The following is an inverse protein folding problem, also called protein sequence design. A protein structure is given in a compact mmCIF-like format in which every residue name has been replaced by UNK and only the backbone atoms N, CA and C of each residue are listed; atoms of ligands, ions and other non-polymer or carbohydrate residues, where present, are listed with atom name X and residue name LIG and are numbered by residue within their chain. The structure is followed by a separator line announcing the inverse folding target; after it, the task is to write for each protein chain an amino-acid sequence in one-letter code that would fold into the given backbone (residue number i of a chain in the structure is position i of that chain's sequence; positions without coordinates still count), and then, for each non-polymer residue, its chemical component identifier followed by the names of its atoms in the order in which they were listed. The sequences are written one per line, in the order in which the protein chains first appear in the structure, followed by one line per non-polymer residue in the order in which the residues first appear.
data_IF_784599863286
#
_entry.id   IF_784599863286
#
_cell.length_a   1.000
_cell.length_b   1.000
_cell.length_c   1.000
_cell.angle_alpha   90.00
_cell.angle_beta   90.00
_cell.angle_gamma   90.00
#
_symmetry.space_group_name_H-M   'P 1'
#
loop_
_entity.id
_entity.type
_entity.pdbx_description
1 polymer ?
#
# COMPACT_ATOMS: atom_id res chain seq x y z
N UNK A 1 8.28 -23.14 22.85
CA UNK A 1 9.74 -22.36 22.71
C UNK A 1 9.11 -20.73 23.11
N UNK A 2 8.81 -20.21 24.29
CA UNK A 2 8.14 -19.00 24.52
C UNK A 2 9.50 -17.92 24.07
N UNK A 3 9.36 -16.75 23.54
CA UNK A 3 10.10 -15.71 23.06
C UNK A 3 10.77 -14.71 24.79
N UNK A 4 11.83 -15.23 24.74
CA UNK A 4 12.22 -14.24 25.71
C UNK A 4 11.91 -12.32 25.71
N UNK A 5 11.69 -11.16 26.68
CA UNK A 5 11.27 -10.60 26.63
C UNK A 5 12.82 -9.42 26.28
N UNK A 6 12.21 -8.29 25.57
CA UNK A 6 13.29 -7.21 25.17
C UNK A 6 13.78 -6.51 26.45
N UNK A 7 15.35 -6.91 26.52
CA UNK A 7 16.25 -5.90 27.08
C UNK A 7 17.88 -6.45 27.01
N UNK A 8 17.88 -7.32 25.79
CA UNK A 8 19.79 -7.38 25.19
C UNK A 8 19.45 -7.20 24.08
N UNK A 9 20.33 -6.60 23.10
CA UNK A 9 20.86 -6.60 21.95
C UNK A 9 22.20 -7.52 22.48
N UNK A 10 21.47 -8.78 21.74
CA UNK A 10 22.51 -10.14 21.76
C UNK A 10 23.89 -9.79 21.18
N UNK A 11 24.76 -9.73 21.90
CA UNK A 11 26.23 -9.34 21.26
C UNK A 11 26.46 -10.07 20.38
N UNK A 12 26.50 -9.00 18.51
CA UNK A 12 26.38 -9.96 17.64
C UNK A 12 27.94 -10.26 17.77
N UNK A 13 28.38 -11.36 17.02
CA UNK A 13 29.92 -11.36 16.44
C UNK A 13 29.68 -10.69 15.18
N UNK A 14 30.98 -10.00 14.81
CA UNK A 14 31.52 -9.56 13.76
C UNK A 14 30.69 -9.83 12.75
N UNK A 15 30.79 -11.03 12.34
CA UNK A 15 29.77 -11.89 11.61
C UNK A 15 28.86 -11.76 11.37
N UNK A 16 28.05 -11.96 12.61
CA UNK A 16 26.57 -11.80 12.65
C UNK A 16 26.56 -10.22 12.01
N UNK A 17 26.90 -9.55 12.85
CA UNK A 17 26.87 -8.00 12.60
C UNK A 17 26.60 -7.58 10.96
N UNK A 18 27.23 -8.15 10.73
CA UNK A 18 27.87 -8.26 8.80
C UNK A 18 27.15 -8.71 7.87
N UNK A 19 26.38 -9.68 8.72
CA UNK A 19 25.40 -10.65 7.96
C UNK A 19 24.08 -10.13 7.90
N UNK A 20 23.54 -9.69 9.16
CA UNK A 20 22.44 -8.56 9.57
C UNK A 20 22.22 -7.52 8.25
N UNK A 21 23.53 -6.57 8.38
CA UNK A 21 23.45 -5.82 7.32
C UNK A 21 23.37 -6.04 5.81
N UNK A 22 24.23 -6.92 5.63
CA UNK A 22 24.04 -7.58 4.33
C UNK A 22 22.63 -8.26 3.95
N UNK A 23 21.96 -8.78 4.96
CA UNK A 23 20.82 -9.14 5.06
C UNK A 23 19.12 -8.15 4.82
N UNK A 24 20.04 -7.41 5.09
CA UNK A 24 19.27 -5.68 5.22
C UNK A 24 19.33 -5.24 3.58
N UNK A 25 20.44 -5.10 2.80
CA UNK A 25 20.66 -4.89 1.55
C UNK A 25 20.34 -5.60 0.83
N UNK A 26 19.86 -7.10 1.19
CA UNK A 26 18.73 -7.72 0.11
C UNK A 26 17.36 -7.49 -0.31
N UNK A 27 16.44 -6.65 1.29
CA UNK A 27 15.43 -6.37 1.38
C UNK A 27 15.08 -4.93 0.64
N UNK A 28 16.36 -4.43 0.00
CA UNK A 28 16.10 -3.15 -0.95
C UNK A 28 15.75 -2.28 -0.03
N UNK A 29 16.56 -1.34 1.09
CA UNK A 29 15.53 -0.41 1.42
C UNK A 29 15.02 0.97 0.97
N UNK A 30 15.44 1.07 0.28
CA UNK A 30 14.72 2.08 -0.92
C UNK A 30 13.51 1.49 -1.28
N UNK A 31 13.26 0.42 -0.61
CA UNK A 31 11.97 0.16 -1.24
C UNK A 31 10.85 -0.29 0.20
N UNK A 32 11.09 -0.12 1.33
CA UNK A 32 10.70 0.00 2.70
C UNK A 32 10.34 1.75 2.67
N UNK A 33 8.82 1.51 3.39
CA UNK A 33 8.17 2.42 4.31
C UNK A 33 9.09 3.05 5.42
N UNK A 34 9.19 4.68 5.30
CA UNK A 34 9.56 5.40 6.20
C UNK A 34 9.84 4.57 7.37
N UNK A 35 10.75 4.85 8.27
CA UNK A 35 11.00 3.98 9.56
C UNK A 35 11.26 2.23 9.39
N UNK A 36 10.53 1.78 8.18
CA UNK A 36 10.51 0.12 8.18
C UNK A 36 11.79 -0.65 8.04
N UNK A 37 12.76 0.26 7.21
CA UNK A 37 14.48 -0.01 7.37
C UNK A 37 15.12 -0.53 8.83
N UNK A 38 14.36 0.16 9.91
CA UNK A 38 14.76 0.25 11.26
C UNK A 38 14.23 -0.71 11.73
N UNK A 39 12.69 -0.85 11.56
CA UNK A 39 12.19 -1.74 12.09
C UNK A 39 13.01 -3.09 11.81
N UNK A 40 12.75 -3.21 10.58
CA UNK A 40 13.72 -4.88 9.53
C UNK A 40 15.18 -4.70 10.60
N UNK A 41 15.47 -4.23 10.52
CA UNK A 41 17.05 -3.99 11.13
C UNK A 41 17.09 -4.61 12.66
N UNK A 42 16.34 -4.22 13.55
CA UNK A 42 15.99 -4.83 14.56
C UNK A 42 15.08 -6.15 14.33
N UNK A 43 14.94 -6.72 13.44
CA UNK A 43 13.81 -7.90 13.31
C UNK A 43 15.06 -8.83 12.95
N UNK A 44 15.45 -8.39 11.84
CA UNK A 44 17.03 -9.12 11.43
C UNK A 44 18.07 -10.01 12.03
N UNK A 45 18.61 -8.94 13.11
CA UNK A 45 18.98 -9.17 14.18
C UNK A 45 18.53 -10.80 15.24
N UNK A 46 17.31 -10.69 15.36
CA UNK A 46 16.52 -11.90 16.06
C UNK A 46 16.66 -13.41 14.75
N UNK A 47 16.68 -13.14 13.81
CA UNK A 47 17.00 -14.23 12.89
C UNK A 47 18.02 -14.34 12.12
N UNK A 48 19.47 -13.17 12.14
CA UNK A 48 20.67 -13.62 11.80
C UNK A 48 21.08 -14.78 11.86
N UNK A 49 20.78 -15.72 12.98
CA UNK A 49 20.98 -17.20 13.00
C UNK A 49 20.93 -18.34 11.63
N UNK A 50 20.13 -17.40 10.92
CA UNK A 50 19.31 -18.37 9.91
C UNK A 50 19.84 -17.94 9.03
N UNK A 51 20.81 -17.03 8.48
CA UNK A 51 21.45 -16.45 7.25
C UNK A 51 23.08 -17.20 7.53
N UNK A 52 23.32 -18.13 6.46
CA UNK A 52 24.87 -18.89 6.69
C UNK A 52 25.68 -17.81 5.38
N UNK A 53 26.67 -18.27 5.06
CA UNK A 53 27.67 -17.82 3.97
C UNK A 53 28.66 -19.28 3.64
N UNK A 54 28.51 -19.57 2.84
CA UNK A 54 29.69 -20.38 1.87
C UNK A 54 30.56 -19.64 1.12
N UNK A 55 31.86 -20.45 0.73
CA UNK A 55 32.27 -20.16 -0.49
C UNK A 55 31.32 -20.98 -1.57
N UNK A 56 32.00 -20.50 -3.00
CA UNK A 56 31.12 -21.82 -3.72
C UNK A 56 31.76 -22.84 -4.36
N UNK A 57 31.41 -23.69 -4.75
CA UNK A 57 32.21 -25.17 -5.33
C UNK A 57 32.97 -24.58 -6.24
N UNK A 58 34.28 -25.47 -6.77
CA UNK A 58 34.56 -24.81 -8.02
C UNK A 58 33.76 -25.38 -9.06
N UNK A 59 33.72 -24.52 -9.80
CA UNK A 59 32.59 -24.26 -11.71
C UNK A 59 31.33 -24.05 -11.08
N UNK A 60 31.00 -24.03 -9.74
CA UNK A 60 29.36 -23.67 -9.33
C UNK A 60 28.83 -22.57 -9.76
N UNK A 61 27.82 -22.57 -10.51
CA UNK A 61 26.98 -21.70 -11.38
C UNK A 61 26.32 -20.38 -10.01
N UNK A 62 26.41 -19.46 -9.95
CA UNK A 62 25.76 -18.76 -9.25
C UNK A 62 24.62 -17.95 -9.64
N UNK A 63 24.61 -18.40 -10.90
CA UNK A 63 22.94 -17.70 -11.12
C UNK A 63 21.82 -18.40 -10.85
N UNK A 64 21.21 -17.09 -10.14
CA UNK A 64 19.95 -17.79 -9.57
C UNK A 64 20.35 -17.34 -7.95
N UNK A 65 21.27 -16.79 -7.35
CA UNK A 65 21.78 -17.22 -6.02
C UNK A 65 21.98 -15.99 -5.38
N UNK A 66 21.76 -15.78 -4.37
CA UNK A 66 22.19 -14.61 -3.67
C UNK A 66 23.51 -14.48 -3.01
N UNK A 67 24.41 -13.54 -3.04
CA UNK A 67 25.78 -13.43 -3.44
C UNK A 67 26.29 -12.15 -2.82
N UNK A 68 27.46 -12.27 -1.97
CA UNK A 68 28.52 -11.45 -1.59
C UNK A 68 29.30 -11.46 -1.88
N UNK A 69 30.58 -10.53 -2.61
CA UNK A 69 31.53 -10.28 -2.42
C UNK A 69 32.88 -9.51 -1.11
N UNK A 70 33.53 -10.55 -0.82
CA UNK A 70 34.21 -9.71 0.20
C UNK A 70 35.73 -8.99 -0.05
N UNK A 71 35.60 -8.97 -1.76
CA UNK A 71 36.70 -8.12 -1.86
C UNK A 71 36.13 -6.92 -2.85
N UNK A 72 34.86 -6.50 -2.54
CA UNK A 72 34.03 -5.51 -3.42
C UNK A 72 33.20 -4.72 -1.96
N UNK A 73 33.37 -2.96 -2.47
CA UNK A 73 32.35 -2.62 -1.38
C UNK A 73 30.73 -2.79 -1.63
N UNK A 74 30.34 -3.52 -2.68
CA UNK A 74 29.14 -3.74 -2.69
C UNK A 74 28.45 -4.52 -1.96
N UNK A 75 27.19 -4.19 -1.50
CA UNK A 75 26.30 -4.69 -1.06
C UNK A 75 25.82 -6.25 -1.69
N UNK A 76 25.73 -6.85 -0.61
CA UNK A 76 24.64 -8.33 -1.08
C UNK A 76 23.53 -8.05 -1.79
N UNK A 77 23.56 -9.48 -2.81
CA UNK A 77 22.41 -8.60 -4.43
C UNK A 77 22.21 -10.45 -4.78
N UNK A 78 20.96 -10.45 -5.85
CA UNK A 78 20.67 -11.50 -6.32
C UNK A 78 21.55 -11.63 -7.71
N UNK A 79 22.33 -12.65 -7.73
CA UNK A 79 22.51 -12.85 -9.75
C UNK A 79 21.46 -13.23 -10.45
N UNK A 80 20.91 -12.34 -11.44
CA UNK A 80 19.95 -12.80 -12.31
C UNK A 80 20.66 -14.00 -12.97
N UNK A 81 19.75 -14.86 -13.66
CA UNK A 81 19.99 -16.45 -14.10
C UNK A 81 20.43 -15.92 -15.78
N UNK A 82 20.04 -14.83 -16.34
CA UNK A 82 20.60 -14.81 -17.87
C UNK A 82 21.39 -13.18 -17.90
N UNK A 83 21.63 -12.48 -16.66
CA UNK A 83 22.01 -10.85 -16.78
C UNK A 83 23.66 -11.06 -16.63
N UNK A 84 24.51 -10.59 -17.30
CA UNK A 84 25.89 -10.24 -17.07
C UNK A 84 26.06 -9.53 -15.80
N UNK A 85 26.70 -10.36 -15.11
CA UNK A 85 27.34 -9.56 -13.84
C UNK A 85 28.77 -9.17 -13.54
N UNK A 86 29.67 -8.58 -12.75
CA UNK A 86 30.61 -8.39 -12.80
C UNK A 86 31.61 -9.46 -12.07
N UNK A 87 33.08 -9.31 -12.64
CA UNK A 87 33.69 -10.87 -12.26
C UNK A 87 34.14 -10.12 -10.58
N UNK A 88 33.24 -11.50 -9.79
CA UNK A 88 33.34 -11.38 -8.34
C UNK A 88 34.82 -12.46 -7.87
N UNK A 89 35.40 -11.24 -6.99
CA UNK A 89 37.00 -11.85 -6.78
C UNK A 89 36.65 -12.57 -6.04
N UNK A 90 36.12 -13.17 -4.56
CA UNK A 90 36.10 -13.42 -3.42
C UNK A 90 34.49 -13.56 -3.28
N UNK A 91 33.70 -13.96 -3.76
CA UNK A 91 32.07 -14.75 -3.77
C UNK A 91 31.67 -15.43 -2.66
N UNK A 92 30.65 -15.42 -1.64
CA UNK A 92 30.23 -15.99 -1.01
C UNK A 92 28.95 -16.21 -1.49
N UNK A 93 28.31 -17.65 -1.23
CA UNK A 93 26.99 -17.33 -1.24
C UNK A 93 25.87 -17.26 0.07
N UNK A 94 25.31 -16.50 0.00
CA UNK A 94 24.45 -16.15 0.91
C UNK A 94 23.04 -17.08 1.35
N UNK A 95 23.38 -18.02 2.07
CA UNK A 95 21.99 -18.65 2.13
C UNK A 95 21.20 -18.42 2.98
N UNK A 96 19.86 -18.10 2.75
CA UNK A 96 18.69 -17.48 3.12
C UNK A 96 17.59 -18.62 3.33
N UNK A 97 17.83 -19.34 3.30
CA UNK A 97 16.51 -20.70 3.11
C UNK A 97 15.99 -20.81 4.11
N UNK A 98 16.70 -20.70 5.70
CA UNK A 98 15.95 -20.99 7.16
C UNK A 98 15.14 -20.20 7.23
N UNK A 99 15.63 -18.61 7.07
CA UNK A 99 15.17 -17.44 7.44
C UNK A 99 13.83 -17.19 6.53
N UNK A 100 14.10 -17.04 5.05
CA UNK A 100 12.33 -17.61 4.35
C UNK A 100 11.51 -17.99 4.99
N UNK A 101 12.23 -19.43 5.12
CA UNK A 101 10.97 -20.23 6.34
C UNK A 101 10.31 -19.72 7.22
N UNK A 102 11.56 -19.25 8.30
CA UNK A 102 11.07 -18.40 9.64
C UNK A 102 9.74 -17.63 9.35
N UNK A 103 9.99 -16.19 8.08
CA UNK A 103 9.09 -15.41 7.87
C UNK A 103 8.12 -15.87 7.46
N UNK A 104 7.93 -16.58 6.55
CA UNK A 104 6.84 -17.08 5.84
C UNK A 104 5.87 -18.02 6.90
N UNK A 105 6.80 -18.51 8.15
CA UNK A 105 5.72 -19.42 9.03
C UNK A 105 5.24 -18.31 10.03
N UNK A 106 6.03 -17.41 10.20
CA UNK A 106 5.32 -15.92 11.02
C UNK A 106 3.79 -15.68 10.40
N UNK A 107 4.15 -15.10 8.53
CA UNK A 107 3.28 -14.74 8.42
C UNK A 107 1.74 -15.93 8.32
N UNK A 108 1.98 -16.82 8.10
CA UNK A 108 1.09 -18.38 8.23
C UNK A 108 0.31 -17.77 9.51
N UNK A 109 0.93 -17.90 10.70
CA UNK A 109 0.53 -17.44 11.94
C UNK A 109 -0.09 -16.69 11.99
N UNK A 110 -0.07 -14.89 11.39
CA UNK A 110 -1.05 -14.37 11.28
C UNK A 110 -2.18 -14.10 10.34
N UNK A 111 -2.13 -14.60 9.38
CA UNK A 111 -3.38 -15.50 8.33
C UNK A 111 -4.20 -16.72 9.27
N UNK A 112 -3.63 -17.78 9.86
CA UNK A 112 -4.40 -18.35 10.89
C UNK A 112 -5.49 -17.64 11.73
N UNK A 113 -4.54 -16.55 12.93
CA UNK A 113 -5.24 -15.70 13.61
C UNK A 113 -6.02 -15.37 12.97
N UNK A 114 -6.05 -14.31 11.86
CA UNK A 114 -7.24 -13.81 11.72
C UNK A 114 -8.50 -14.61 11.02
N UNK A 115 -8.30 -16.06 10.79
CA UNK A 115 -9.30 -16.76 9.78
C UNK A 115 -9.95 -17.69 11.73
N UNK A 116 -8.74 -17.52 12.82
CA UNK A 116 -9.83 -18.12 13.60
C UNK A 116 -10.46 -17.71 14.46
N UNK A 117 -9.98 -15.82 14.61
CA UNK A 117 -10.86 -14.92 15.48
C UNK A 117 -12.12 -14.36 14.95
N UNK A 118 -12.56 -14.62 13.34
CA UNK A 118 -13.15 -13.82 12.62
C UNK A 118 -12.91 -12.01 13.02
N UNK A 119 -11.61 -11.83 13.31
CA UNK A 119 -11.06 -10.89 13.78
C UNK A 119 -10.06 -10.15 12.81
N UNK A 120 -10.34 -8.82 12.91
CA UNK A 120 -9.29 -7.84 12.28
C UNK A 120 -7.54 -8.32 12.70
N UNK A 121 -6.60 -7.75 12.23
CA UNK A 121 -5.57 -7.86 12.90
C UNK A 121 -5.59 -6.20 13.77
N UNK A 122 -4.84 -5.85 14.35
CA UNK A 122 -4.55 -4.73 15.05
C UNK A 122 -3.79 -4.19 13.62
N UNK A 123 -3.31 -2.96 13.73
CA UNK A 123 -3.05 -2.13 12.97
C UNK A 123 -1.39 -2.49 13.29
N UNK A 124 -1.15 -2.60 14.32
CA UNK A 124 0.65 -2.80 14.64
C UNK A 124 1.01 -4.31 13.66
N UNK A 125 -0.38 -5.59 14.10
CA UNK A 125 -0.15 -6.76 13.57
C UNK A 125 -0.37 -6.70 11.60
N UNK A 126 -1.24 -5.90 11.72
CA UNK A 126 -1.20 -5.84 10.09
C UNK A 126 0.23 -5.26 9.27
N UNK A 127 0.58 -3.98 9.84
CA UNK A 127 1.70 -3.41 9.56
C UNK A 127 3.30 -4.03 9.79
N UNK A 128 3.00 -5.22 10.52
CA UNK A 128 3.96 -6.30 11.19
C UNK A 128 4.02 -7.38 9.51
N UNK A 129 2.95 -7.76 9.29
CA UNK A 129 2.48 -8.41 8.76
C UNK A 129 2.61 -7.94 6.98
N UNK A 130 2.41 -6.88 6.71
CA UNK A 130 2.59 -6.05 5.49
C UNK A 130 4.11 -6.33 5.22
N UNK A 131 4.79 -5.58 6.19
CA UNK A 131 6.51 -5.51 6.53
C UNK A 131 6.98 -6.94 5.95
N UNK A 132 6.60 -7.91 6.44
CA UNK A 132 7.44 -9.81 6.79
C UNK A 132 6.85 -9.75 4.80
N UNK A 133 5.66 -9.49 4.40
CA UNK A 133 5.17 -9.32 3.32
C UNK A 133 5.97 -9.10 2.09
N UNK A 134 6.79 -7.69 1.91
CA UNK A 134 7.56 -6.95 1.29
C UNK A 134 8.64 -7.40 1.56
N UNK A 135 9.06 -8.01 2.51
CA UNK A 135 10.39 -8.68 2.90
C UNK A 135 10.68 -9.86 1.79
N UNK A 136 9.50 -10.84 2.29
CA UNK A 136 9.80 -11.98 1.76
C UNK A 136 9.86 -12.15 -0.09
N UNK A 137 9.18 -11.20 -0.24
CA UNK A 137 8.66 -10.56 -1.96
C UNK A 137 10.11 -9.88 -2.37
N UNK A 138 11.02 -9.06 -2.04
CA UNK A 138 11.97 -8.90 -1.92
C UNK A 138 13.60 -9.65 -1.78
N UNK A 139 13.07 -11.09 -0.68
CA UNK A 139 14.07 -12.26 -1.07
C UNK A 139 13.88 -13.37 -1.98
N UNK A 140 12.35 -13.22 -2.51
CA UNK A 140 12.19 -14.32 -3.87
C UNK A 140 12.99 -14.16 -4.93
N UNK A 141 13.12 -15.00 -5.67
CA UNK A 141 13.55 -15.29 -7.41
C UNK A 141 13.45 -13.69 -7.97
N UNK A 142 14.20 -12.96 -7.80
CA UNK A 142 13.89 -11.80 -8.75
C UNK A 142 14.41 -12.40 -10.05
N UNK A 143 13.14 -12.20 -11.31
CA UNK A 143 13.57 -12.75 -12.43
C UNK A 143 13.89 -11.15 -12.60
N UNK A 144 14.91 -11.19 -13.50
CA UNK A 144 15.32 -9.98 -14.25
C UNK A 144 14.84 -9.27 -15.08
N UNK A 145 15.09 -7.70 -14.86
CA UNK A 145 13.95 -6.38 -15.34
C UNK A 145 13.64 -7.32 -17.08
N UNK A 146 12.11 -8.12 -16.90
CA UNK A 146 11.62 -8.25 -18.53
C UNK A 146 11.42 -7.53 -19.59
N UNK A 147 10.94 -6.10 -18.73
CA UNK A 147 10.29 -5.18 -19.87
C UNK A 147 12.04 -3.59 -20.32
N UNK A 148 11.97 -3.39 -21.40
CA UNK A 148 13.07 -3.00 -21.60
C UNK A 148 12.81 -1.78 -21.59
N UNK A 149 13.84 -0.53 -20.74
CA UNK A 149 13.56 0.70 -20.12
C UNK A 149 14.03 1.10 -21.51
N UNK A 150 12.94 2.25 -21.70
CA UNK A 150 13.25 3.11 -22.58
C UNK A 150 13.89 4.52 -22.26
N UNK A 151 15.16 4.97 -22.63
CA UNK A 151 15.72 6.47 -21.87
C UNK A 151 14.80 7.29 -22.24
N UNK A 152 14.24 8.26 -21.78
CA UNK A 152 13.26 9.41 -21.90
C UNK A 152 13.69 10.78 -21.56
N UNK A 153 13.47 11.91 -21.94
CA UNK A 153 13.89 13.29 -20.99
C UNK A 153 12.62 13.51 -21.31
N UNK A 154 11.38 13.34 -21.44
CA UNK A 154 9.95 14.38 -21.04
C UNK A 154 9.98 14.68 -19.50
N UNK A 155 9.33 15.91 -19.88
CA UNK A 155 8.68 16.44 -18.78
C UNK A 155 7.18 16.35 -18.41
N UNK A 156 6.91 16.02 -17.06
CA UNK A 156 5.65 15.48 -16.63
C UNK A 156 5.44 16.13 -15.29
N UNK A 157 4.03 16.57 -14.97
CA UNK A 157 3.00 16.89 -13.89
C UNK A 157 2.66 15.98 -13.28
N UNK A 158 3.59 16.07 -12.15
CA UNK A 158 3.04 15.35 -11.09
C UNK A 158 2.19 16.09 -9.56
N UNK A 159 1.18 14.83 -9.20
CA UNK A 159 0.55 15.47 -8.15
C UNK A 159 0.52 14.00 -7.11
N UNK A 160 0.61 13.89 -5.83
CA UNK A 160 1.24 12.71 -4.81
C UNK A 160 -0.19 13.41 -4.09
N UNK A 161 -0.40 11.75 -3.28
CA UNK A 161 -1.76 11.78 -2.48
C UNK A 161 -3.18 11.32 -2.69
N UNK A 162 -3.61 10.89 -2.53
CA UNK A 162 -5.31 9.77 -2.92
C UNK A 162 -6.02 11.07 -3.21
N UNK A 163 -6.13 12.51 -2.37
CA UNK A 163 -6.96 13.59 -2.57
C UNK A 163 -6.11 14.30 -3.54
N UNK A 164 -5.02 14.39 -3.80
CA UNK A 164 -4.73 14.80 -5.25
C UNK A 164 -4.74 14.24 -6.50
N UNK A 165 -4.72 12.91 -5.96
CA UNK A 165 -5.07 11.90 -7.74
C UNK A 165 -6.69 11.92 -7.67
N UNK A 166 -6.98 12.20 -6.76
CA UNK A 166 -8.76 12.37 -7.00
C UNK A 166 -9.27 13.75 -7.53
N UNK A 167 -8.64 14.63 -6.97
CA UNK A 167 -9.14 15.87 -7.59
C UNK A 167 -8.63 15.89 -9.13
N UNK A 168 -7.84 15.80 -9.74
CA UNK A 168 -6.97 15.46 -11.41
C UNK A 168 -8.14 14.64 -11.68
N UNK A 169 -8.80 13.42 -10.60
CA UNK A 169 -9.17 13.03 -11.98
C UNK A 169 -10.40 13.17 -12.04
N UNK A 170 -11.47 13.97 -10.92
CA UNK A 170 -12.41 14.55 -11.18
C UNK A 170 -12.55 15.67 -11.88
N UNK A 171 -11.67 16.01 -12.61
CA UNK A 171 -12.22 17.19 -13.91
C UNK A 171 -11.32 18.35 -12.80
N UNK A 172 -10.51 18.15 -11.84
CA UNK A 172 -9.82 19.46 -11.00
C UNK A 172 -11.60 19.98 -10.58
N UNK A 173 -12.33 19.15 -10.04
CA UNK A 173 -13.18 20.09 -9.51
C UNK A 173 -13.56 19.45 -7.96
N UNK A 174 -14.06 20.06 -7.08
CA UNK A 174 -14.06 20.06 -5.29
C UNK A 174 -15.21 18.51 -5.42
N UNK A 175 -14.54 17.99 -4.72
CA UNK A 175 -15.68 16.86 -4.14
C UNK A 175 -16.45 17.12 -3.39
N UNK A 176 -17.79 16.82 -4.04
CA UNK A 176 -18.95 17.38 -3.59
C UNK A 176 -20.06 16.47 -3.64
N UNK A 177 -19.64 14.96 -2.82
CA UNK A 177 -20.82 13.79 -2.56
C UNK A 177 -22.44 14.41 -3.51
N UNK A 178 -22.83 13.78 -4.41
CA UNK A 178 -24.00 14.19 -4.77
C UNK A 178 -24.80 15.04 -3.63
N UNK A 179 -26.09 16.37 -4.00
CA UNK A 179 -26.61 16.92 -3.10
C UNK A 179 -28.21 15.50 -3.33
N UNK A 180 -28.51 14.56 -3.84
CA UNK A 180 -29.16 13.98 -3.38
C UNK A 180 -29.24 12.98 -2.35
N UNK A 181 -28.27 12.70 -1.86
CA UNK A 181 -27.75 12.14 -0.91
C UNK A 181 -27.26 12.53 0.63
N UNK A 182 -27.34 13.94 0.29
CA UNK A 182 -27.79 14.54 1.33
C UNK A 182 -28.77 15.12 1.97
N UNK A 183 -29.84 14.94 0.90
CA UNK A 183 -31.36 14.71 1.42
C UNK A 183 -31.97 13.67 2.21
N UNK A 184 -30.90 13.01 1.79
CA UNK A 184 -31.48 11.15 2.76
C UNK A 184 -30.68 11.53 3.33
N UNK A 185 -29.38 11.79 4.29
CA UNK A 185 -29.15 12.16 5.84
C UNK A 185 -29.79 13.15 6.55
N UNK A 186 -30.23 13.99 5.91
CA UNK A 186 -31.27 15.11 6.49
C UNK A 186 -32.59 14.93 7.07
N UNK A 187 -33.22 13.48 6.80
CA UNK A 187 -33.90 12.26 7.21
C UNK A 187 -33.53 12.30 8.52
N UNK A 188 -34.18 12.42 9.66
CA UNK A 188 -33.82 12.33 10.97
C UNK A 188 -33.75 10.51 11.02
N UNK A 189 -33.08 9.87 10.88
CA UNK A 189 -33.20 8.56 11.25
C UNK A 189 -33.24 8.19 13.00
N UNK A 190 -34.80 7.91 12.78
CA UNK A 190 -35.01 7.85 14.49
C UNK A 190 -34.42 7.28 15.26
N UNK A 191 -33.63 7.84 16.20
CA UNK A 191 -32.67 7.28 17.00
C UNK A 191 -32.99 6.43 18.36
N UNK A 192 -34.26 6.17 18.21
CA UNK A 192 -35.11 5.84 19.44
C UNK A 192 -35.03 4.50 19.76
N UNK A 193 -34.50 3.31 19.14
CA UNK A 193 -34.80 1.97 19.11
C UNK A 193 -33.44 1.79 19.83
N UNK A 194 -32.77 2.23 20.42
CA UNK A 194 -31.60 1.25 20.61
C UNK A 194 -31.17 1.57 21.91
N UNK A 195 -31.88 1.63 23.38
CA UNK A 195 -31.79 1.77 24.65
C UNK A 195 -32.52 1.02 25.49
N UNK A 196 -32.23 -0.41 24.65
CA UNK A 196 -32.31 -1.53 25.69
C UNK A 196 -31.62 -2.59 25.33
N UNK A 197 -30.34 -2.89 25.94
CA UNK A 197 -29.39 -4.18 25.93
C UNK A 197 -28.20 -3.75 26.98
N UNK A 198 -28.56 -3.28 28.19
CA UNK A 198 -27.26 -3.70 29.18
C UNK A 198 -26.79 -5.08 29.55
N UNK A 199 -25.66 -5.11 29.26
CA UNK A 199 -24.82 -6.10 29.55
C UNK A 199 -24.21 -6.80 28.81
N UNK A 200 -22.94 -5.97 28.39
CA UNK A 200 -21.58 -6.97 27.89
C UNK A 200 -20.35 -6.09 28.14
N UNK A 201 -19.60 -5.83 28.53
CA UNK A 201 -18.30 -4.82 29.08
C UNK A 201 -17.24 -5.42 28.20
N UNK A 202 -17.14 -4.65 26.65
CA UNK A 202 -16.00 -5.12 25.82
C UNK A 202 -15.14 -3.86 25.98
N UNK A 203 -14.46 -4.47 26.47
CA UNK A 203 -12.96 -3.69 26.90
C UNK A 203 -11.87 -2.77 25.77
N UNK A 204 -12.31 -2.52 24.53
CA UNK A 204 -11.54 -2.40 23.49
C UNK A 204 -12.11 -1.61 22.72
N UNK A 205 -12.88 -0.62 22.77
CA UNK A 205 -13.47 0.67 21.76
C UNK A 205 -12.82 1.45 21.74
N UNK A 206 -11.92 1.98 22.97
CA UNK A 206 -10.65 3.16 23.08
C UNK A 206 -10.32 3.56 21.81
N UNK A 207 -9.96 2.33 20.58
CA UNK A 207 -8.89 2.81 19.35
C UNK A 207 -9.90 3.40 18.50
N UNK A 208 -11.22 2.76 18.62
CA UNK A 208 -12.37 2.78 17.01
C UNK A 208 -12.65 4.66 17.42
N UNK A 209 -13.22 4.95 18.94
CA UNK A 209 -13.53 6.13 19.33
C UNK A 209 -12.23 7.16 18.71
N UNK A 210 -10.67 6.98 19.53
CA UNK A 210 -9.89 8.32 18.62
C UNK A 210 -9.48 8.40 17.33
N UNK A 211 -10.05 7.31 16.74
CA UNK A 211 -9.89 6.81 15.09
C UNK A 211 -11.12 7.87 14.53
N UNK A 212 -12.25 7.78 15.21
CA UNK A 212 -13.41 8.56 14.79
C UNK A 212 -13.21 10.24 15.04
N UNK A 213 -12.89 10.37 16.13
CA UNK A 213 -12.17 12.04 16.59
C UNK A 213 -11.74 12.41 15.33
N UNK A 214 -10.50 11.77 15.50
CA UNK A 214 -9.55 11.98 14.39
C UNK A 214 -9.98 11.97 13.17
N UNK A 215 -10.88 10.93 12.53
CA UNK A 215 -11.55 10.89 10.92
C UNK A 215 -12.29 12.13 10.89
N UNK A 216 -13.37 12.09 11.94
CA UNK A 216 -13.95 13.66 12.10
C UNK A 216 -13.62 14.79 12.33
N UNK A 217 -12.45 15.33 13.05
CA UNK A 217 -11.96 16.64 12.96
C UNK A 217 -11.53 16.77 12.05
N UNK A 218 -10.66 15.80 10.95
CA UNK A 218 -10.61 15.98 9.44
C UNK A 218 -11.17 16.12 8.75
N UNK A 219 -12.39 15.81 8.40
CA UNK A 219 -13.40 15.64 7.85
C UNK A 219 -14.06 17.38 7.58
N UNK A 220 -14.20 17.71 8.79
CA UNK A 220 -14.71 19.06 9.29
C UNK A 220 -13.68 20.20 8.88
N UNK A 221 -12.33 20.12 8.79
CA UNK A 221 -11.70 20.73 8.51
C UNK A 221 -11.60 20.38 6.89
N UNK A 222 -11.97 19.37 6.33
CA UNK A 222 -11.59 19.27 4.88
C UNK A 222 -13.01 19.59 3.65
N UNK A 223 -13.89 20.09 4.70
CA UNK A 223 -14.50 20.48 4.20
C UNK A 223 -14.47 22.36 3.90
N UNK A 224 -13.81 22.88 4.75
CA UNK A 224 -13.43 24.34 4.50
C UNK A 224 -12.17 24.41 3.72
N UNK A 225 -11.41 23.73 3.87
CA UNK A 225 -10.10 23.96 3.38
C UNK A 225 -10.00 23.89 1.67
N UNK A 226 -9.75 24.56 0.85
CA UNK A 226 -9.55 24.65 -0.42
C UNK A 226 -7.84 23.92 -0.62
N UNK A 227 -7.52 22.98 -0.87
CA UNK A 227 -6.15 22.02 -0.78
C UNK A 227 -5.79 22.74 -2.38
N UNK A 228 -4.92 23.66 -2.58
CA UNK A 228 -4.04 23.97 -3.21
C UNK A 228 -3.59 22.69 -3.98
N UNK A 229 -3.85 21.55 -4.44
CA UNK A 229 -3.00 20.90 -4.81
C UNK A 229 -1.89 21.25 -5.82
N UNK A 230 -0.55 21.25 -5.08
CA UNK A 230 0.66 21.58 -5.85
C UNK A 230 0.96 20.81 -6.73
N UNK A 231 0.70 21.11 -8.41
CA UNK A 231 1.25 20.29 -9.46
C UNK A 231 3.04 20.67 -9.40
N UNK A 232 3.41 19.69 -9.48
CA UNK A 232 5.15 19.57 -9.27
C UNK A 232 5.70 18.88 -10.79
N UNK A 233 6.63 19.97 -11.71
CA UNK A 233 7.35 19.17 -12.82
C UNK A 233 8.65 18.21 -12.28
N UNK A 234 8.42 17.35 -13.01
CA UNK A 234 9.31 16.25 -12.78
C UNK A 234 9.87 15.73 -14.62
N UNK A 235 11.44 15.47 -14.28
CA UNK A 235 12.03 15.04 -15.77
C UNK A 235 12.16 13.66 -15.48
N UNK A 236 11.28 12.45 -16.31
CA UNK A 236 11.32 11.16 -16.45
C UNK A 236 12.60 10.85 -17.32
N UNK A 237 13.34 10.01 -16.75
CA UNK A 237 14.76 9.77 -17.04
C UNK A 237 14.34 8.34 -17.90
N UNK A 238 13.62 7.25 -17.38
CA UNK A 238 13.43 6.40 -18.70
C UNK A 238 11.65 5.79 -18.31
N UNK A 239 11.14 5.08 -19.19
CA UNK A 239 9.78 4.47 -19.01
C UNK A 239 9.92 2.78 -19.49
N UNK A 240 9.15 1.97 -19.24
CA UNK A 240 8.66 0.54 -19.34
C UNK A 240 7.52 0.52 -19.06
N UNK A 241 6.73 -0.99 -19.56
CA UNK A 241 5.01 -0.84 -19.56
C UNK A 241 4.77 -1.29 -18.47
N UNK A 242 5.86 -0.89 -17.15
CA UNK A 242 5.52 -1.45 -15.67
C UNK A 242 5.72 0.05 -15.12
N UNK A 243 6.19 0.51 -15.39
CA UNK A 243 6.22 2.08 -15.06
C UNK A 243 7.43 3.02 -15.32
N UNK A 244 8.10 3.70 -14.70
CA UNK A 244 9.04 4.83 -14.76
C UNK A 244 9.78 4.99 -14.09
N UNK A 245 10.66 6.19 -14.19
CA UNK A 245 11.98 6.61 -12.92
C UNK A 245 12.10 8.13 -13.07
N UNK A 246 11.59 9.00 -12.29
CA UNK A 246 11.76 10.78 -12.27
C UNK A 246 12.67 11.50 -11.75
N UNK A 247 13.11 12.49 -11.74
CA UNK A 247 13.78 13.12 -11.17
C UNK A 247 13.58 14.25 -11.31
N UNK A 248 13.43 15.21 -9.90
CA UNK A 248 13.13 16.50 -9.86
C UNK A 248 14.79 17.17 -9.19
N UNK A 249 15.37 18.01 -9.65
CA UNK A 249 16.42 18.90 -9.39
C UNK A 249 16.32 19.46 -8.00
N UNK A 250 14.89 20.37 -7.82
CA UNK A 250 14.94 21.15 -6.67
C UNK A 250 14.27 20.44 -5.65
N UNK A 251 14.29 21.06 -4.25
CA UNK A 251 13.39 20.54 -3.24
C UNK A 251 12.15 20.61 -3.41
N UNK A 252 11.46 19.59 -4.03
CA UNK A 252 10.01 19.32 -4.54
C UNK A 252 9.13 19.63 -3.38
N UNK A 253 8.05 21.11 -3.27
CA UNK A 253 7.37 21.34 -2.60
C UNK A 253 6.20 20.41 -1.60
N UNK A 254 6.56 19.28 -3.12
CA UNK A 254 5.57 17.83 -2.48
C UNK A 254 6.19 16.99 -1.44
N UNK A 255 5.94 16.50 -0.29
CA UNK A 255 6.97 15.61 0.50
C UNK A 255 5.75 14.35 0.15
N UNK A 256 7.21 13.46 -0.63
CA UNK A 256 6.50 11.86 -0.86
C UNK A 256 7.42 11.04 -0.03
N UNK A 257 6.84 9.99 -0.31
CA UNK A 257 7.35 8.67 0.38
C UNK A 257 7.16 7.39 -0.24
N UNK A 258 7.92 6.58 -0.13
CA UNK A 258 7.35 5.39 -0.70
C UNK A 258 6.28 4.77 -0.12
N UNK A 259 5.70 4.06 -0.96
CA UNK A 259 4.06 3.88 -1.06
C UNK A 259 3.18 4.73 -1.13
N UNK A 260 3.76 6.34 -1.62
CA UNK A 260 2.38 7.39 -1.90
C UNK A 260 1.98 6.94 -3.48
N UNK A 261 0.49 7.09 -3.02
CA UNK A 261 0.16 7.48 -4.29
C UNK A 261 0.61 8.64 -5.38
N UNK A 262 0.25 8.11 -6.51
CA UNK A 262 0.44 9.95 -7.65
C UNK A 262 -0.06 9.16 -8.53
N UNK A 263 -0.05 10.72 -9.19
CA UNK A 263 -1.42 10.86 -10.25
C UNK A 263 -0.06 11.42 -11.26
N UNK A 264 0.37 11.43 -12.72
CA UNK A 264 0.78 11.65 -13.46
C UNK A 264 0.50 11.96 -15.06
N UNK A 265 1.22 13.34 -15.43
CA UNK A 265 0.55 12.86 -17.09
C UNK A 265 1.61 14.02 -17.43
N UNK A 266 1.54 14.29 -18.95
CA UNK A 266 3.18 15.13 -19.92
C UNK A 266 2.70 16.36 -19.28
N UNK A 267 3.75 17.36 -19.77
CA UNK A 267 3.86 18.60 -19.86
C UNK A 267 2.82 19.26 -20.23
N UNK A 268 2.07 18.37 -21.56
CA UNK A 268 1.04 19.30 -22.29
C UNK A 268 0.05 18.44 -21.98
N UNK A 269 -0.08 17.27 -21.45
CA UNK A 269 -1.72 16.96 -20.53
C UNK A 269 -2.23 17.96 -20.00
N UNK A 270 -3.44 18.55 -19.92
CA UNK A 270 -4.60 19.00 -19.99
C UNK A 270 -6.19 18.22 -19.32
N UNK A 271 -6.05 17.08 -20.21
CA UNK A 271 -7.39 16.67 -19.94
C UNK A 271 -7.27 15.64 -18.47
N UNK A 272 -7.80 15.54 -17.66
CA UNK A 272 -8.06 14.33 -16.85
C UNK A 272 -7.88 12.60 -17.25
N UNK A 273 -8.34 12.76 -18.37
CA UNK A 273 -8.31 11.62 -18.96
C UNK A 273 -6.86 10.95 -19.44
N UNK A 274 -6.04 12.01 -19.52
CA UNK A 274 -4.39 11.86 -19.58
C UNK A 274 -3.86 11.53 -18.84
N UNK A 275 -3.97 11.58 -17.12
CA UNK A 275 -3.66 11.28 -15.89
C UNK A 275 -3.63 9.83 -15.87
N UNK A 276 -2.37 9.38 -15.91
CA UNK A 276 -1.97 8.04 -15.00
C UNK A 276 -1.63 7.83 -13.60
N UNK A 277 -2.25 7.08 -13.66
CA UNK A 277 -2.10 6.36 -12.10
C UNK A 277 -0.93 5.99 -11.25
N UNK A 278 0.09 6.02 -10.52
CA UNK A 278 0.98 5.34 -10.05
C UNK A 278 1.53 4.99 -8.90
N UNK A 279 2.04 4.48 -7.95
CA UNK A 279 2.85 4.04 -6.96
C UNK A 279 4.23 4.21 -6.57
N UNK A 280 4.98 5.27 -5.69
CA UNK A 280 6.28 5.39 -5.55
C UNK A 280 6.73 4.05 -5.04
N UNK A 281 7.90 3.43 -5.27
CA UNK A 281 8.09 2.16 -5.17
C UNK A 281 9.62 2.14 -4.43
N UNK A 282 10.62 3.41 -5.16
CA UNK A 282 11.68 3.32 -4.64
C UNK A 282 11.69 5.67 -4.95
N UNK A 283 12.64 5.55 -3.79
CA UNK A 283 13.11 7.38 -3.40
C UNK A 283 14.56 7.10 -3.22
N UNK A 284 14.87 8.05 -3.57
CA UNK A 284 16.80 8.61 -3.79
C UNK A 284 16.87 9.74 -3.78
N UNK A 285 17.88 10.60 -3.32
CA UNK A 285 18.45 11.43 -2.95
C UNK A 285 19.66 11.70 -3.95
N UNK A 286 20.08 12.53 -5.01
CA UNK A 286 21.51 12.94 -5.70
C UNK A 286 22.35 13.16 -4.94
N UNK A 287 23.57 12.76 -5.27
CA UNK A 287 24.95 13.44 -4.27
C UNK A 287 24.72 14.78 -4.73
N UNK A 288 24.25 15.56 -6.01
CA UNK A 288 24.09 16.99 -5.87
C UNK A 288 23.07 17.40 -5.59
N UNK A 289 22.06 16.89 -4.73
CA UNK A 289 20.86 17.01 -4.42
C UNK A 289 19.51 17.17 -5.35
N UNK A 290 18.09 17.14 -5.25
CA UNK A 290 17.52 16.86 -5.62
C UNK A 290 16.75 15.18 -5.63
N UNK A 291 15.83 14.78 -6.34
CA UNK A 291 15.01 13.69 -5.58
C UNK A 291 14.86 12.18 -6.82
N UNK A 292 15.42 11.46 -6.61
CA UNK A 292 14.91 10.49 -7.76
C UNK A 292 13.85 9.39 -7.21
N UNK A 293 13.22 9.19 -8.01
CA UNK A 293 11.68 8.28 -7.87
C UNK A 293 11.77 6.99 -8.62
N UNK A 294 11.17 5.96 -8.45
CA UNK A 294 10.42 5.14 -9.42
C UNK A 294 9.29 4.67 -9.14
N UNK A 295 8.31 4.97 -10.19
CA UNK A 295 7.21 4.96 -9.99
C UNK A 295 6.54 3.40 -10.89
N UNK A 296 5.55 2.63 -9.74
CA UNK A 296 4.87 1.76 -10.68
C UNK A 296 3.30 2.12 -11.18
N UNK A 297 3.37 2.07 -12.47
CA UNK A 297 2.28 2.35 -12.63
C UNK A 297 1.44 1.34 -12.80
N UNK A 298 0.30 1.78 -12.07
CA UNK A 298 -1.18 1.15 -11.77
C UNK A 298 -2.41 0.94 -12.81
N UNK A 299 -2.21 2.32 -13.33
CA UNK A 299 -3.48 2.66 -14.16
C UNK A 299 -2.94 3.65 -15.15
N UNK A 300 -3.47 3.38 -16.75
CA UNK A 300 -3.34 4.54 -17.62
C UNK A 300 -4.52 5.89 -17.29
N UNK A 301 -5.47 5.10 -16.48
CA UNK A 301 -6.63 6.25 -16.03
C UNK A 301 -7.13 5.72 -14.76
N UNK A 302 -7.99 6.85 -14.31
CA UNK A 302 -9.46 6.31 -13.01
C UNK A 302 -9.84 7.38 -13.08
N UNK A 303 -10.90 6.96 -12.55
CA UNK A 303 -12.22 8.11 -12.15
C UNK A 303 -12.38 8.08 -10.84
N UNK A 304 -12.91 9.31 -10.57
CA UNK A 304 -12.82 10.01 -8.90
C UNK A 304 -14.38 9.02 -9.04
N UNK A 305 -14.23 8.69 -7.49
CA UNK A 305 -15.69 8.47 -6.93
C UNK A 305 -15.47 8.60 -5.07
N UNK A 306 -17.28 8.79 -5.18
CA UNK A 306 -17.45 9.27 -3.58
C UNK A 306 -17.82 7.43 -2.90
N UNK A 307 -17.20 7.02 -1.96
CA UNK A 307 -17.19 5.80 -1.30
C UNK A 307 -18.15 5.97 -0.27
N UNK A 308 -19.18 5.39 0.00
CA UNK A 308 -19.70 5.27 1.48
C UNK A 308 -20.08 3.44 1.85
N UNK A 309 -19.17 3.43 2.95
CA UNK A 309 -20.01 2.14 3.41
C UNK A 309 -21.00 2.03 4.06
N UNK A 310 -22.35 0.81 2.91
CA UNK A 310 -23.09 0.82 3.99
C UNK A 310 -23.18 -0.27 4.45
N UNK A 311 -22.07 -1.41 4.57
CA UNK A 311 -21.90 -2.47 5.82
C UNK A 311 -20.52 -2.99 5.89
N UNK A 312 -20.38 -2.98 7.11
CA UNK A 312 -18.96 -3.28 7.48
C UNK A 312 -18.35 -2.03 8.09
N UNK A 313 -16.81 -2.58 7.90
CA UNK A 313 -15.87 -1.16 8.50
C UNK A 313 -16.17 -0.03 7.76
N UNK A 314 -16.03 1.50 8.09
CA UNK A 314 -16.50 2.09 7.57
C UNK A 314 -17.98 2.96 7.59
N UNK A 315 -18.91 2.34 7.81
CA UNK A 315 -20.34 2.43 7.65
C UNK A 315 -20.67 3.71 8.53
N UNK A 316 -20.06 3.97 9.33
CA UNK A 316 -20.48 5.78 10.33
C UNK A 316 -19.41 6.91 9.22
N UNK A 317 -19.29 6.37 8.57
CA UNK A 317 -18.49 7.50 7.85
C UNK A 317 -19.13 8.43 6.83
N UNK A 318 -19.19 10.03 6.47
CA UNK A 318 -19.60 10.38 4.91
C UNK A 318 -18.58 9.91 4.32
N UNK A 319 -19.02 10.52 3.04
CA UNK A 319 -18.53 9.83 1.76
C UNK A 319 -17.06 10.30 1.63
N UNK A 320 -16.08 8.84 1.35
CA UNK A 320 -14.85 9.43 1.16
C UNK A 320 -14.44 9.71 0.22
N UNK A 321 -13.23 9.99 -0.37
CA UNK A 321 -12.52 10.43 -1.75
C UNK A 321 -11.94 8.72 -2.25
N UNK A 322 -12.42 8.30 -3.61
CA UNK A 322 -11.62 6.84 -3.92
C UNK A 322 -11.63 6.91 -5.65
N UNK A 323 -10.80 6.31 -6.08
CA UNK A 323 -10.51 6.22 -7.23
C UNK A 323 -11.12 4.73 -8.21
N UNK A 324 -11.96 4.66 -8.77
CA UNK A 324 -11.75 3.33 -9.55
C UNK A 324 -11.02 3.26 -10.97
N UNK A 325 -10.46 2.32 -10.98
CA UNK A 325 -9.49 1.85 -12.03
C UNK A 325 -10.32 1.26 -12.68
N UNK A 326 -10.67 1.47 -13.80
CA UNK A 326 -11.26 0.13 -14.92
C UNK A 326 -10.37 -0.50 -15.24
N UNK A 327 -11.18 -1.66 -16.57
CA UNK A 327 -10.15 -2.67 -16.31
C UNK A 327 -9.05 -2.25 -17.27
N UNK A 328 -7.81 -2.97 -17.10
CA UNK A 328 -6.44 -2.63 -17.52
C UNK A 328 -6.12 -3.98 -18.27
N UNK A 329 -6.87 -5.37 -18.45
CA UNK A 329 -6.40 -6.25 -19.13
C UNK A 329 -7.56 -7.33 -19.56
N UNK A 330 -8.04 -7.57 -20.78
CA UNK A 330 -8.92 -8.64 -20.95
C UNK A 330 -8.85 -10.45 -20.07
N UNK A 331 -8.16 -10.42 -20.09
CA UNK A 331 -7.48 -11.86 -19.98
C UNK A 331 -7.13 -12.22 -18.29
N UNK A 332 -7.45 -11.13 -17.58
CA UNK A 332 -6.81 -11.61 -15.67
C UNK A 332 -7.58 -10.85 -14.68
N UNK A 333 -8.03 -9.86 -15.17
CA UNK A 333 -8.76 -9.12 -13.77
C UNK A 333 -9.93 -8.23 -13.83
N UNK A 334 -10.41 -7.96 -12.97
CA UNK A 334 -11.78 -7.09 -12.30
C UNK A 334 -11.41 -6.12 -12.33
N UNK A 335 -12.13 -4.91 -11.98
CA UNK A 335 -12.39 -3.49 -11.25
C UNK A 335 -11.91 -3.66 -10.06
N UNK A 336 -10.70 -2.93 -10.37
CA UNK A 336 -10.20 -2.30 -8.54
C UNK A 336 -10.51 -0.99 -8.24
N UNK A 337 -10.72 -0.75 -7.13
CA UNK A 337 -11.35 0.41 -6.26
C UNK A 337 -9.84 0.77 -4.87
N UNK A 338 -9.20 1.78 -5.16
CA UNK A 338 -8.19 2.40 -4.97
C UNK A 338 -9.12 3.62 -3.51
N UNK A 339 -9.05 3.08 -1.75
CA UNK A 339 -9.31 3.67 -1.30
C UNK A 339 -8.63 4.55 0.39
N UNK A 340 -8.58 5.35 1.25
CA UNK A 340 -7.70 5.71 1.89
C UNK A 340 -7.40 4.22 2.96
N UNK A 341 -6.32 4.06 2.83
CA UNK A 341 -5.65 2.83 3.82
C UNK A 341 -6.12 2.66 5.21
N UNK A 342 -6.45 1.35 5.27
CA UNK A 342 -7.21 0.92 6.81
C UNK A 342 -8.93 1.24 7.16
N UNK A 343 -9.32 2.18 5.88
CA UNK A 343 -11.32 2.39 6.23
C UNK A 343 -11.73 1.01 6.12
N UNK A 344 -11.58 0.29 5.33
CA UNK A 344 -12.43 -0.61 4.36
C UNK A 344 -11.64 -1.94 4.54
N UNK A 345 -12.32 -3.00 4.74
CA UNK A 345 -11.87 -4.33 4.46
C UNK A 345 -12.47 -5.19 3.05
N UNK A 346 -11.85 -6.33 3.02
CA UNK A 346 -13.15 -7.47 2.18
C UNK A 346 -14.03 -7.96 2.80
N UNK A 347 -15.43 -7.80 2.41
CA UNK A 347 -16.58 -8.14 2.52
C UNK A 347 -17.32 -7.16 2.89
N UNK A 348 -16.82 -5.65 2.86
CA UNK A 348 -17.19 -4.31 3.00
C UNK A 348 -18.24 -3.83 1.89
N UNK A 349 -19.49 -3.80 2.14
CA UNK A 349 -20.41 -3.33 0.87
C UNK A 349 -20.41 -1.83 0.86
N UNK A 350 -19.89 -1.03 -0.58
CA UNK A 350 -20.08 0.15 -0.71
C UNK A 350 -21.08 0.76 -1.87
N UNK A 351 -21.28 1.89 -1.83
CA UNK A 351 -22.08 2.81 -2.91
C UNK A 351 -20.46 3.49 -2.75
N UNK A 352 -20.99 3.69 -4.35
CA UNK A 352 -19.61 4.54 -5.44
C UNK A 352 -20.73 5.73 -6.18
N UNK A 353 -20.64 6.77 -5.88
CA UNK A 353 -21.28 7.93 -6.02
C UNK A 353 -20.11 8.09 -7.06
N UNK A 354 -20.77 8.61 -8.18
CA UNK A 354 -19.69 9.00 -9.68
C UNK A 354 -20.13 10.65 -9.74
N UNK A 355 -18.88 10.85 -10.92
CA UNK A 355 -19.34 12.50 -11.05
C UNK A 355 -20.49 12.84 -12.15
N UNK A 356 -20.79 12.00 -13.00
CA UNK A 356 -22.23 11.85 -13.72
C UNK A 356 -23.34 11.53 -12.83
N UNK A 357 -23.79 11.57 -11.93
CA UNK A 357 -24.35 11.50 -10.61
C UNK A 357 -25.12 9.55 -10.57
N UNK A 358 -24.04 8.46 -11.64
CA UNK A 358 -24.65 7.71 -10.86
C UNK A 358 -24.13 6.83 -9.84
N UNK A 359 -24.57 5.92 -9.46
CA UNK A 359 -24.47 5.34 -8.23
C UNK A 359 -24.22 3.44 -8.15
N UNK A 360 -23.15 3.09 -8.15
CA UNK A 360 -22.98 1.74 -8.09
C UNK A 360 -23.02 1.09 -6.58
N UNK A 361 -23.33 -0.12 -6.20
CA UNK A 361 -23.46 -0.97 -5.29
C UNK A 361 -21.82 -1.70 -5.57
N UNK A 362 -21.28 -2.22 -5.09
CA UNK A 362 -20.00 -3.04 -4.73
C UNK A 362 -19.66 -3.46 -3.59
N UNK A 363 -19.12 -5.38 -4.03
CA UNK A 363 -19.09 -6.07 -2.46
C UNK A 363 -17.27 -5.92 -2.72
N UNK A 364 -16.42 -5.36 -2.07
CA UNK A 364 -14.97 -5.41 -1.84
C UNK A 364 -14.91 -7.01 -1.54
N UNK A 365 -13.97 -7.52 -2.54
CA UNK A 365 -13.44 -8.91 -2.51
C UNK A 365 -12.32 -9.36 -2.06
N UNK A 366 -11.24 -8.45 -2.18
CA UNK A 366 -9.45 -8.74 -2.12
C UNK A 366 -8.96 -7.81 -2.06
N UNK A 367 -7.95 -7.48 -1.31
CA UNK A 367 -7.47 -6.97 -1.02
C UNK A 367 -6.16 -7.17 -1.02
N UNK A 368 -6.12 -6.30 -2.68
CA UNK A 368 -4.93 -6.87 -3.76
C UNK A 368 -3.38 -6.12 -3.23
N UNK A 369 -3.42 -5.00 -2.56
CA UNK A 369 -2.56 -4.16 -2.29
C UNK A 369 -2.62 -3.17 -1.29
N UNK A 370 -1.85 -2.44 -0.57
CA UNK A 370 -2.10 -1.80 0.36
C UNK A 370 -0.64 -0.94 0.60
N UNK A 371 -0.95 0.38 0.98
CA UNK A 371 0.68 1.09 1.55
C UNK A 371 -0.16 1.90 2.42
N UNK A 372 0.73 2.76 3.48
CA UNK A 372 0.30 3.25 4.54
C UNK A 372 -0.71 4.80 4.02
N UNK A 373 -0.94 4.50 2.81
CA UNK A 373 -1.45 5.87 2.03
C UNK A 373 -2.88 5.67 1.50
N UNK A 374 -2.70 4.17 0.81
CA UNK A 374 -3.81 3.85 -0.03
C UNK A 374 -3.96 2.00 0.20
N UNK A 375 -5.26 1.76 0.01
CA UNK A 375 -5.44 0.19 -0.45
C UNK A 375 -6.51 0.15 -1.36
N UNK A 376 -6.11 -0.87 -2.45
CA UNK A 376 -6.43 -1.29 -3.63
C UNK A 376 -7.12 -2.76 -3.56
N UNK A 377 -8.63 -2.35 -3.76
CA UNK A 377 -9.13 -3.72 -3.63
C UNK A 377 -9.80 -4.06 -5.28
N UNK A 378 -9.90 -5.68 -5.00
CA UNK A 378 -10.78 -6.24 -6.15
C UNK A 378 -12.49 -6.15 -5.35
N UNK A 379 -13.09 -5.99 -6.07
CA UNK A 379 -14.83 -5.56 -5.94
C UNK A 379 -15.52 -6.13 -7.03
N UNK A 380 -16.65 -6.63 -6.79
CA UNK A 380 -17.71 -6.99 -7.64
C UNK A 380 -18.85 -6.09 -7.35
N UNK A 381 -19.85 -5.65 -8.35
CA UNK A 381 -20.97 -5.06 -8.34
C UNK A 381 -21.95 -5.88 -8.04
N UNK A 382 -22.82 -5.37 -7.12
CA UNK A 382 -23.96 -5.90 -6.10
C UNK A 382 -25.48 -5.35 -6.60
N UNK A 383 -26.84 -5.64 -6.64
CA UNK A 383 -27.46 -5.49 -6.31
C UNK A 383 -27.53 -4.01 -5.71
N UNK A 384 -27.99 -3.41 -6.15
CA UNK A 384 -28.68 -1.90 -4.80
C UNK A 384 -29.29 -2.56 -3.23
N UNK A 385 -28.70 -2.59 -2.29
CA UNK A 385 -29.49 -3.14 -1.29
C UNK A 385 -30.75 -2.06 -1.16
N UNK A 386 -32.07 -2.78 -1.06
CA UNK A 386 -33.05 -2.27 -0.75
C UNK A 386 -33.10 -2.02 0.40
N UNK A 387 -33.19 -0.99 1.36
CA UNK A 387 -33.28 -0.84 2.84
C UNK A 387 -34.65 -0.81 3.14
N UNK A 388 -35.50 -2.09 3.05
CA UNK A 388 -36.13 -2.81 3.31
C UNK A 388 -36.42 -2.74 4.82
N UNK A 389 -37.33 -1.29 5.37
CA UNK A 389 -37.35 -1.28 6.90
C UNK A 389 -38.82 -2.21 6.71
N UNK A 390 -38.29 -3.02 7.66
CA UNK A 390 -39.80 -3.81 7.45
C UNK A 390 -40.22 -4.16 8.72
N UNK A 391 -41.17 -3.08 8.98
CA UNK A 391 -42.18 -2.69 10.39
C UNK A 391 -42.49 -4.58 10.10
N UNK A 392 -42.53 -5.00 11.37
CA UNK A 392 -42.81 -6.04 12.15
C UNK A 392 -44.21 -5.47 12.46
N UNK A 393 -45.44 -5.90 11.99
CA UNK A 393 -46.56 -5.71 12.73
C UNK A 393 -46.91 -5.79 13.99
N UNK A 394 -46.95 -4.73 14.80
CA UNK A 394 -46.95 -5.02 16.48
C UNK A 394 -48.31 -6.12 16.39
N UNK A 395 -48.41 -7.14 17.23
CA UNK A 395 -49.72 -7.45 17.49
C UNK A 395 -50.20 -6.68 18.46
N UNK A 396 -51.51 -6.78 18.23
CA UNK A 396 -52.25 -6.20 18.99
C UNK A 396 -53.21 -7.43 19.71
N UNK A 397 -52.99 -7.91 20.92
CA UNK A 397 -53.38 -8.50 22.51
C UNK A 397 -54.96 -7.64 22.46
N UNK A 398 -56.10 -8.06 22.94
CA UNK A 398 -56.57 -7.54 23.25
C UNK A 398 -56.72 -8.37 24.66
#
# INVERSE_FOLDING_TARGET
MEGSPDSEETALSVKQAYLRLATLALADPYRLRHGEAEALYRRIGRWVHFVQTRPPQANEDLSGRFVLDLASDHAAHYLPLAAPHPALRQPRILDIRELTGAIRHQITLFDRTIKRCNSTLTQSEQKQRDLDMRFIGALGERQGRRALRQPTAAKLLVVVGLHACHYVANKRRRFEPTQADQRRKDQPLDRDAMTASKGATDLNDSGHRARRIQAVLTDAAQRRYQPEFRLSTWQQSNESEGGMAAFSPEAVPVRTQVGDLLAYTSEDGRNSADWKLGAVRWLRTRPKGGLELGVEQLADNAYAVGIEAISGPGRANDYQRGLLIPRTNPVTDSHTLLTASGLYAAGTIVRLARDDGATLHARLTELVHSTQQFAQFRFRLVAALETTHTEIPLYQAG
#
